data_IF_690030365102
#
_entry.id   IF_690030365102
#
_cell.length_a   1.000
_cell.length_b   1.000
_cell.length_c   1.000
_cell.angle_alpha   90.00
_cell.angle_beta   90.00
_cell.angle_gamma   90.00
#
_symmetry.space_group_name_H-M   'P 1'
#
loop_
_entity.id
_entity.type
_entity.pdbx_description
1 polymer ?
#
# COMPACT_ATOMS: atom_id res chain seq x y z
N UNK A 1 45.03 12.17 16.77
CA UNK A 1 44.98 10.90 15.25
C UNK A 1 46.54 9.91 15.70
N UNK A 2 47.00 10.11 16.55
CA UNK A 2 47.81 8.64 16.26
C UNK A 2 47.39 7.69 17.01
N UNK A 3 46.12 7.53 17.62
CA UNK A 3 46.21 5.69 18.03
C UNK A 3 44.83 5.11 17.10
N UNK A 4 44.83 5.97 16.29
CA UNK A 4 43.66 5.27 14.82
C UNK A 4 44.14 4.03 14.35
N UNK A 5 45.80 4.68 13.81
CA UNK A 5 46.91 3.52 13.43
C UNK A 5 47.69 2.73 13.68
N UNK A 6 47.54 2.76 15.40
CA UNK A 6 48.39 1.57 15.80
C UNK A 6 48.56 0.20 15.76
N UNK A 7 47.27 -0.29 14.90
CA UNK A 7 46.93 -1.31 14.64
C UNK A 7 46.04 -1.24 13.43
N UNK A 8 46.21 -2.05 11.93
CA UNK A 8 45.22 -1.90 11.01
C UNK A 8 44.01 -2.55 11.98
N UNK A 9 43.89 -3.62 12.74
CA UNK A 9 42.47 -3.77 12.79
C UNK A 9 41.52 -3.33 13.66
N UNK A 10 42.29 -2.25 14.77
CA UNK A 10 41.50 -1.37 15.44
C UNK A 10 40.69 -0.20 14.41
N UNK A 11 41.61 0.39 13.19
CA UNK A 11 40.65 0.84 12.44
C UNK A 11 39.61 0.16 10.86
N UNK A 12 39.33 -1.25 11.08
CA UNK A 12 38.69 -1.71 11.19
C UNK A 12 37.34 -2.05 11.88
N UNK A 13 37.55 -2.12 13.03
CA UNK A 13 36.44 -2.27 13.73
C UNK A 13 36.13 -0.93 14.10
N UNK A 14 36.48 0.25 13.79
CA UNK A 14 36.21 1.69 13.87
C UNK A 14 35.26 1.79 12.58
N UNK A 15 35.72 1.27 11.43
CA UNK A 15 34.93 1.52 10.15
C UNK A 15 33.48 0.79 10.42
N UNK A 16 33.58 -0.87 11.00
CA UNK A 16 32.71 -1.85 10.56
C UNK A 16 31.94 -1.11 12.29
N UNK A 17 31.94 -0.22 13.30
CA UNK A 17 31.10 0.60 14.35
C UNK A 17 30.42 1.21 13.69
N UNK A 18 30.80 2.32 12.51
CA UNK A 18 30.55 3.64 12.16
C UNK A 18 29.47 2.90 11.25
N UNK A 19 29.35 1.74 10.10
CA UNK A 19 28.84 1.80 8.82
C UNK A 19 27.42 0.94 9.58
N UNK A 20 27.82 0.05 10.91
CA UNK A 20 26.77 -0.26 11.83
C UNK A 20 26.04 0.95 12.34
N UNK A 21 26.69 1.76 12.83
CA UNK A 21 25.94 2.62 13.61
C UNK A 21 25.22 3.75 12.42
N UNK A 22 25.53 3.47 10.78
CA UNK A 22 25.39 4.49 10.12
C UNK A 22 24.42 3.50 9.21
N UNK A 23 23.51 2.70 10.09
CA UNK A 23 22.50 2.20 9.49
C UNK A 23 21.09 2.91 9.90
N UNK A 24 20.71 4.13 9.36
CA UNK A 24 19.35 4.35 9.53
C UNK A 24 18.60 3.05 9.61
N UNK A 25 17.33 2.87 10.26
CA UNK A 25 16.42 2.02 10.05
C UNK A 25 15.83 1.84 8.99
N UNK A 26 15.86 1.57 8.22
CA UNK A 26 15.21 1.26 6.84
C UNK A 26 13.63 1.50 7.35
N UNK A 27 13.04 2.47 6.74
CA UNK A 27 11.74 2.98 7.12
C UNK A 27 10.93 1.83 5.79
N UNK A 28 10.28 0.63 6.74
CA UNK A 28 9.29 -0.05 5.65
C UNK A 28 8.58 0.84 4.61
N UNK A 29 8.85 0.19 3.74
CA UNK A 29 8.37 0.52 2.38
C UNK A 29 7.06 0.39 2.19
N UNK A 30 5.90 1.73 2.24
CA UNK A 30 4.56 1.35 1.90
C UNK A 30 4.19 0.05 1.20
N UNK A 31 2.78 -0.37 1.28
CA UNK A 31 2.79 -1.11 0.23
C UNK A 31 1.59 -0.99 -0.97
N UNK A 32 1.54 -0.90 -1.96
CA UNK A 32 1.16 -0.38 -2.92
C UNK A 32 -0.68 0.08 -2.51
N UNK A 33 -1.23 -0.83 -1.45
CA UNK A 33 -2.62 -0.02 -1.09
C UNK A 33 -2.50 0.75 0.16
N UNK A 34 -1.48 0.68 1.21
CA UNK A 34 -1.08 2.28 1.82
C UNK A 34 -0.68 3.17 1.50
N UNK A 35 0.12 3.32 0.31
CA UNK A 35 0.78 4.23 -0.64
C UNK A 35 -0.56 4.66 -1.49
N UNK A 36 -1.88 4.14 -1.69
CA UNK A 36 -2.73 4.31 -2.53
C UNK A 36 -3.80 4.83 -1.32
N UNK A 37 -4.10 4.91 0.12
CA UNK A 37 -4.50 5.52 0.82
C UNK A 37 -3.52 6.97 1.20
N UNK A 38 -2.86 6.69 1.16
CA UNK A 38 -1.88 8.43 1.39
C UNK A 38 -2.02 9.01 0.53
N UNK A 39 -2.13 8.73 -1.25
CA UNK A 39 -2.03 8.95 -2.32
C UNK A 39 -3.30 10.03 -2.41
N UNK A 40 -4.46 9.17 -1.89
CA UNK A 40 -6.27 9.52 -2.18
C UNK A 40 -6.52 10.96 -0.61
N UNK A 41 -6.14 10.47 0.45
CA UNK A 41 -5.65 11.54 1.70
C UNK A 41 -5.15 12.91 1.90
N UNK A 42 -4.03 12.36 1.04
CA UNK A 42 -2.98 14.06 0.65
C UNK A 42 -3.61 14.42 -0.25
N UNK A 43 -4.22 14.06 -1.31
CA UNK A 43 -5.09 14.50 -2.62
C UNK A 43 -3.63 15.23 -3.30
N UNK A 44 -3.05 13.85 -3.01
CA UNK A 44 -1.62 14.35 -4.24
C UNK A 44 -1.71 13.81 -5.55
N UNK A 45 -1.22 15.12 -6.64
CA UNK A 45 -0.97 14.72 -7.68
C UNK A 45 -0.51 13.52 -8.42
N UNK A 46 -0.53 13.18 -9.56
CA UNK A 46 0.69 12.18 -9.85
C UNK A 46 2.33 12.80 -9.71
N UNK A 47 2.36 14.02 -10.49
CA UNK A 47 3.56 14.86 -10.15
C UNK A 47 4.22 14.82 -8.93
N UNK A 48 3.33 15.43 -7.76
CA UNK A 48 3.57 15.51 -6.01
C UNK A 48 4.24 14.10 -5.67
N UNK A 49 3.31 13.07 -6.41
CA UNK A 49 3.87 11.57 -5.80
C UNK A 49 4.96 11.39 -6.63
N UNK A 50 5.24 11.37 -7.59
CA UNK A 50 6.59 11.28 -7.96
C UNK A 50 7.94 12.15 -7.84
N UNK A 51 7.86 13.37 -7.31
CA UNK A 51 8.56 14.26 -6.28
C UNK A 51 8.68 13.86 -5.01
N UNK A 52 7.57 13.23 -4.13
CA UNK A 52 8.00 12.52 -3.16
C UNK A 52 8.47 11.42 -3.05
N UNK A 53 8.23 10.40 -4.01
CA UNK A 53 9.36 9.02 -4.60
C UNK A 53 10.26 9.36 -4.82
N UNK A 54 10.97 10.82 -5.35
CA UNK A 54 12.24 10.50 -6.03
C UNK A 54 12.87 11.30 -4.79
N UNK A 55 12.25 12.03 -3.70
CA UNK A 55 13.21 11.94 -2.67
C UNK A 55 13.47 11.30 -1.70
N UNK A 56 12.14 9.89 -1.76
CA UNK A 56 12.68 8.63 -0.96
C UNK A 56 12.18 7.23 -1.18
N UNK A 57 12.74 6.76 -2.58
CA UNK A 57 12.60 5.74 -3.02
C UNK A 57 12.43 4.16 -2.26
N UNK A 58 12.94 4.09 -1.09
CA UNK A 58 13.26 3.50 -0.55
C UNK A 58 11.84 3.02 0.52
N UNK A 59 10.97 4.50 0.48
CA UNK A 59 9.57 4.29 1.32
C UNK A 59 8.44 4.12 0.58
N UNK A 60 8.53 4.85 -0.80
CA UNK A 60 7.21 5.15 -1.18
C UNK A 60 7.70 4.58 -2.67
N UNK A 61 6.42 3.92 -2.88
CA UNK A 61 6.44 2.78 -4.20
C UNK A 61 6.25 3.86 -5.19
N UNK A 62 7.22 3.64 -6.68
CA UNK A 62 6.51 3.93 -7.85
C UNK A 62 5.12 4.24 -8.17
N UNK A 63 4.42 5.16 -9.34
CA UNK A 63 3.25 5.78 -9.89
C UNK A 63 2.61 4.26 -10.42
N UNK A 64 3.04 3.55 -11.09
CA UNK A 64 2.73 2.37 -11.38
C UNK A 64 1.83 0.94 -10.92
N UNK A 65 2.97 0.96 -9.53
CA UNK A 65 2.10 0.04 -8.73
C UNK A 65 0.77 0.93 -7.71
N UNK A 66 0.76 1.94 -7.49
CA UNK A 66 -0.66 2.76 -7.17
C UNK A 66 -1.53 2.66 -8.42
N UNK A 67 -0.92 2.49 -9.40
CA UNK A 67 -2.27 2.76 -10.59
C UNK A 67 -2.81 1.55 -10.65
N UNK A 68 -2.08 0.47 -10.80
CA UNK A 68 -2.40 -0.99 -10.43
C UNK A 68 -3.50 -1.18 -9.40
N UNK A 69 -2.91 -0.43 -8.00
CA UNK A 69 -3.77 -0.81 -6.55
C UNK A 69 -5.34 -0.08 -7.02
N UNK A 70 -5.12 1.00 -7.65
CA UNK A 70 -6.11 1.55 -8.17
C UNK A 70 -7.01 0.93 -9.26
N UNK A 71 -6.93 0.32 -10.13
CA UNK A 71 -7.46 -0.54 -11.21
C UNK A 71 -7.99 -1.39 -10.64
N UNK A 72 -7.36 -2.37 -9.23
CA UNK A 72 -7.59 -3.45 -7.92
C UNK A 72 -9.06 -2.60 -7.56
N UNK A 73 -9.47 -1.77 -7.42
CA UNK A 73 -10.87 -0.93 -6.67
C UNK A 73 -12.00 -0.96 -8.03
N UNK A 74 -11.74 -1.07 -8.79
CA UNK A 74 -12.99 -1.01 -9.83
C UNK A 74 -13.61 -2.32 -9.97
N UNK A 75 -14.96 -1.96 -9.87
CA UNK A 75 -15.68 -3.34 -10.78
C UNK A 75 -15.29 -3.70 -11.79
N UNK A 76 -15.79 -5.18 -12.52
CA UNK A 76 -15.23 -5.18 -13.98
C UNK A 76 -16.06 -4.54 -14.74
N UNK A 77 -14.77 -4.57 -15.85
CA UNK A 77 -14.91 -3.29 -17.03
C UNK A 77 -16.63 -3.25 -17.57
N UNK A 78 -16.47 -4.63 -17.43
CA UNK A 78 -18.15 -4.81 -18.58
C UNK A 78 -18.90 -4.40 -17.51
N UNK A 79 -19.21 -4.27 -16.59
CA UNK A 79 -20.57 -3.61 -15.44
C UNK A 79 -20.41 -2.35 -15.28
N UNK A 80 -19.37 -1.34 -16.35
CA UNK A 80 -18.99 -0.40 -15.82
C UNK A 80 -19.91 0.09 -17.78
N UNK A 81 -21.09 1.57 -17.20
CA UNK A 81 -21.23 2.29 -18.67
C UNK A 81 -21.46 3.60 -18.41
N UNK A 82 -20.02 4.25 -19.86
CA UNK A 82 -19.94 5.56 -19.83
C UNK A 82 -20.84 6.11 -21.08
N UNK A 83 -20.99 7.07 -20.89
CA UNK A 83 -21.72 7.86 -21.71
C UNK A 83 -21.05 9.45 -22.03
N UNK A 84 -21.50 10.06 -22.88
CA UNK A 84 -20.79 11.82 -22.78
C UNK A 84 -22.03 12.25 -21.51
N UNK A 85 -22.93 11.50 -21.26
CA UNK A 85 -23.85 12.62 -20.33
C UNK A 85 -24.25 11.45 -18.84
N UNK A 86 -23.86 10.68 -18.91
CA UNK A 86 -23.89 9.53 -17.70
C UNK A 86 -22.91 8.38 -17.37
N UNK A 87 -22.93 8.53 -16.12
CA UNK A 87 -22.07 7.31 -15.54
C UNK A 87 -23.03 5.87 -15.05
N UNK A 88 -22.31 4.84 -15.29
CA UNK A 88 -23.45 3.66 -15.00
C UNK A 88 -22.52 2.44 -14.27
N UNK A 89 -22.94 1.87 -13.53
CA UNK A 89 -22.39 1.19 -12.71
C UNK A 89 -23.76 -0.46 -12.35
N UNK A 90 -23.79 -1.42 -12.92
CA UNK A 90 -24.67 -2.49 -12.40
C UNK A 90 -24.64 -2.34 -11.06
N UNK A 91 -25.67 -2.06 -10.15
CA UNK A 91 -25.79 -2.43 -8.57
C UNK A 91 -25.21 -4.19 -8.47
N UNK A 92 -25.39 -4.75 -8.87
CA UNK A 92 -24.90 -6.06 -8.05
C UNK A 92 -23.12 -6.30 -8.26
N UNK A 93 -22.79 -6.19 -9.80
CA UNK A 93 -21.41 -6.12 -9.63
C UNK A 93 -20.68 -4.95 -8.74
N UNK A 94 -21.21 -3.65 -8.26
CA UNK A 94 -20.81 -3.11 -7.07
C UNK A 94 -20.68 -3.80 -6.15
N UNK A 95 -21.88 -4.34 -5.78
CA UNK A 95 -21.80 -4.83 -4.07
C UNK A 95 -21.29 -6.21 -4.41
N UNK A 96 -21.00 -7.17 -4.93
CA UNK A 96 -20.21 -7.85 -4.87
C UNK A 96 -18.48 -7.25 -4.89
N UNK A 97 -18.53 -6.49 -5.92
CA UNK A 97 -16.66 -5.84 -5.44
C UNK A 97 -16.52 -5.58 -4.31
N UNK A 98 -17.92 -4.30 -3.51
CA UNK A 98 -17.44 -3.83 -2.03
C UNK A 98 -17.55 -5.27 -1.35
N UNK A 99 -18.29 -6.32 -1.23
CA UNK A 99 -18.11 -7.19 -0.38
C UNK A 99 -17.06 -7.79 -0.51
N UNK A 100 -16.57 -8.64 -1.31
CA UNK A 100 -15.12 -8.76 -1.60
C UNK A 100 -14.19 -8.76 -1.50
N UNK A 101 -13.48 -6.89 -1.21
CA UNK A 101 -12.88 -5.74 -1.12
C UNK A 101 -12.50 -5.96 0.92
N UNK A 102 -14.37 -6.17 1.13
CA UNK A 102 -14.21 -5.95 2.45
C UNK A 102 -13.96 -7.48 2.86
N UNK A 103 -14.15 -8.22 2.28
CA UNK A 103 -13.45 -10.30 3.17
C UNK A 103 -11.89 -10.30 2.94
N UNK A 104 -11.91 -9.91 2.07
CA UNK A 104 -10.37 -9.30 1.36
C UNK A 104 -9.16 -8.54 2.76
N UNK A 105 -10.04 -7.45 3.10
CA UNK A 105 -9.15 -6.68 4.06
C UNK A 105 -9.83 -6.93 5.12
N UNK A 106 -10.70 -7.63 5.40
CA UNK A 106 -11.27 -8.60 7.21
C UNK A 106 -10.47 -10.04 6.74
N UNK A 107 -9.84 -10.42 6.07
CA UNK A 107 -9.24 -11.47 6.25
C UNK A 107 -8.82 -12.34 7.39
N UNK A 108 -8.35 -12.26 8.11
CA UNK A 108 -7.91 -12.10 9.67
C UNK A 108 -9.08 -12.51 10.20
N UNK A 109 -10.03 -11.65 10.32
CA UNK A 109 -11.03 -11.51 11.32
C UNK A 109 -12.49 -13.12 10.65
N UNK A 110 -11.97 -13.44 9.38
CA UNK A 110 -12.93 -14.00 8.34
C UNK A 110 -12.40 -15.29 9.20
N UNK A 111 -11.06 -15.47 9.30
CA UNK A 111 -10.75 -16.57 9.26
C UNK A 111 -11.00 -17.49 10.82
N UNK A 112 -11.13 -16.41 11.70
CA UNK A 112 -11.74 -16.80 12.74
C UNK A 112 -13.13 -17.21 13.43
N UNK A 113 -13.77 -16.95 12.30
CA UNK A 113 -15.00 -17.59 12.19
C UNK A 113 -15.74 -18.98 11.83
N UNK A 114 -16.47 -19.50 12.22
CA UNK A 114 -16.90 -21.16 11.85
C UNK A 114 -17.42 -20.75 10.53
N UNK A 115 -17.86 -21.98 10.10
CA UNK A 115 -18.17 -22.26 8.99
C UNK A 115 -19.75 -21.65 8.90
N UNK A 116 -20.51 -22.04 10.13
CA UNK A 116 -21.99 -21.62 10.51
C UNK A 116 -22.28 -20.10 10.11
N UNK A 117 -20.98 -19.10 10.79
CA UNK A 117 -21.12 -18.02 10.87
C UNK A 117 -21.02 -17.30 9.64
N UNK A 118 -19.83 -17.93 8.91
CA UNK A 118 -19.39 -17.59 7.19
C UNK A 118 -21.15 -17.71 5.90
N UNK A 119 -21.68 -18.63 6.52
CA UNK A 119 -23.02 -19.12 5.62
C UNK A 119 -23.86 -17.55 6.16
N UNK A 120 -23.81 -16.96 7.01
CA UNK A 120 -24.75 -16.69 7.58
C UNK A 120 -24.47 -14.49 7.80
N UNK A 121 -23.15 -14.46 6.76
CA UNK A 121 -22.86 -13.01 7.05
C UNK A 121 -23.91 -12.45 5.72
N UNK A 122 -24.09 -10.93 6.65
CA UNK A 122 -25.02 -10.43 5.62
C UNK A 122 -24.31 -9.10 5.55
N UNK A 123 -24.39 -8.47 4.59
CA UNK A 123 -23.77 -6.96 4.03
C UNK A 123 -25.33 -5.93 3.92
N UNK A 124 -25.17 -5.13 4.94
CA UNK A 124 -25.76 -4.21 5.41
C UNK A 124 -25.57 -2.64 4.85
N UNK A 125 -26.41 -2.19 4.27
CA UNK A 125 -25.88 -0.60 3.30
C UNK A 125 -27.14 0.39 4.33
N UNK A 126 -27.10 1.74 5.24
CA UNK A 126 -27.43 2.33 5.26
C UNK A 126 -27.55 3.91 4.13
N UNK A 127 -28.67 4.08 3.64
CA UNK A 127 -29.21 5.18 2.66
C UNK A 127 -29.81 6.42 3.07
#
# INVERSE_FOLDING_TARGET
MKEITSTPTRAKKFRKAISSAKKVPIARKYTPQEALALFVEGNFTKGQWELLQGGRKEIYPCYSLLQKAKKECYPAEDSIKVTETSFEVELQALLDHTALRLLQYLKEVIETLSELEKQHLTLIFDF
#
